data_IF_118693891347
#
_entry.id   IF_118693891347
#
_cell.length_a   1.000
_cell.length_b   1.000
_cell.length_c   1.000
_cell.angle_alpha   90.00
_cell.angle_beta   90.00
_cell.angle_gamma   90.00
#
_symmetry.space_group_name_H-M   'P 1'
#
loop_
_entity.id
_entity.type
_entity.pdbx_description
1 polymer ?
#
# COMPACT_ATOMS: atom_id res chain seq x y z
N UNK A 1 18.19 -11.83 12.40
CA UNK A 1 16.49 -12.07 11.91
C UNK A 1 16.02 -10.94 10.76
N UNK A 2 16.61 -9.72 11.05
CA UNK A 2 16.59 -8.90 9.75
C UNK A 2 16.46 -9.17 8.32
N UNK A 3 17.40 -9.56 8.20
CA UNK A 3 18.18 -9.65 6.63
C UNK A 3 16.94 -11.15 5.85
N UNK A 4 16.61 -12.47 6.93
CA UNK A 4 15.53 -13.12 6.88
C UNK A 4 14.37 -12.85 7.01
N UNK A 5 14.02 -11.63 7.15
CA UNK A 5 12.48 -10.66 6.85
C UNK A 5 12.56 -10.04 5.66
N UNK A 6 13.76 -9.69 5.19
CA UNK A 6 13.77 -8.97 3.76
C UNK A 6 13.89 -9.64 2.98
N UNK A 7 14.69 -10.90 3.15
CA UNK A 7 14.95 -12.19 1.88
C UNK A 7 13.19 -12.80 1.36
N UNK A 8 12.30 -12.92 2.66
CA UNK A 8 10.84 -13.83 2.96
C UNK A 8 9.96 -12.93 2.29
N UNK A 9 9.54 -11.29 2.73
CA UNK A 9 8.92 -10.75 2.75
C UNK A 9 9.12 -9.30 1.27
N UNK A 10 10.36 -9.38 0.85
CA UNK A 10 11.07 -8.23 -0.24
C UNK A 10 12.05 -9.00 -1.20
N UNK A 11 12.15 -10.24 -1.20
CA UNK A 11 12.87 -10.83 -2.04
C UNK A 11 14.62 -9.96 -1.87
N UNK A 12 14.86 -9.76 -1.06
CA UNK A 12 15.84 -8.62 -1.12
C UNK A 12 17.54 -9.49 -0.01
N UNK A 13 18.48 -9.13 -0.43
CA UNK A 13 19.33 -9.59 0.50
C UNK A 13 20.70 -8.84 0.56
N UNK A 14 21.28 -9.00 1.59
CA UNK A 14 22.53 -7.82 1.77
C UNK A 14 23.87 -8.00 0.85
N UNK A 15 24.90 -7.23 0.07
CA UNK A 15 25.12 -7.60 -0.85
C UNK A 15 26.98 -7.82 -0.70
N UNK A 16 26.98 -7.60 1.14
CA UNK A 16 27.69 -7.99 1.87
C UNK A 16 27.86 -8.41 3.14
N UNK A 17 28.39 -9.49 3.68
CA UNK A 17 28.48 -10.25 4.98
C UNK A 17 27.91 -9.15 5.94
N UNK A 18 26.77 -9.73 6.97
CA UNK A 18 26.45 -9.14 7.95
C UNK A 18 26.57 -9.93 9.18
N UNK A 19 26.63 -9.05 10.33
CA UNK A 19 26.67 -9.31 11.74
C UNK A 19 25.77 -8.78 12.69
N UNK A 20 26.07 -9.33 14.05
CA UNK A 20 25.21 -8.85 14.97
C UNK A 20 25.77 -7.10 15.38
N UNK A 21 26.43 -6.77 15.11
CA UNK A 21 27.31 -5.28 15.01
C UNK A 21 26.23 -4.78 14.45
N UNK A 22 25.79 -4.82 13.05
CA UNK A 22 25.23 -4.43 12.08
C UNK A 22 23.82 -3.84 12.12
N UNK A 23 23.81 -2.67 12.99
CA UNK A 23 22.07 -1.68 12.89
C UNK A 23 21.59 -1.72 11.83
N UNK A 24 21.58 -2.49 10.49
CA UNK A 24 21.17 -1.42 9.52
C UNK A 24 19.28 -1.18 9.10
N UNK A 25 18.63 -1.69 10.15
CA UNK A 25 17.41 -0.86 10.21
C UNK A 25 17.67 0.42 10.56
N UNK A 26 18.89 0.64 11.44
CA UNK A 26 18.95 2.54 12.44
C UNK A 26 19.04 3.46 10.82
N UNK A 27 19.63 2.73 9.77
CA UNK A 27 20.48 3.57 8.54
C UNK A 27 18.35 4.31 7.88
N UNK A 28 17.39 4.16 8.47
CA UNK A 28 16.38 4.61 8.14
C UNK A 28 16.02 5.71 9.02
N UNK A 29 15.12 6.77 8.22
CA UNK A 29 15.25 7.69 9.20
C UNK A 29 13.97 7.25 10.37
N UNK A 30 12.72 6.93 9.69
CA UNK A 30 11.59 6.83 10.81
C UNK A 30 12.31 5.86 12.29
N UNK A 31 13.05 4.76 11.71
CA UNK A 31 13.32 4.21 13.14
C UNK A 31 14.63 4.92 14.12
N UNK A 32 15.37 5.55 13.53
CA UNK A 32 16.32 6.53 14.27
C UNK A 32 15.77 7.72 14.60
N UNK A 33 14.69 8.20 14.41
CA UNK A 33 13.55 8.49 14.77
C UNK A 33 12.51 8.65 15.48
N UNK A 34 12.35 7.64 15.90
CA UNK A 34 11.19 6.76 16.40
C UNK A 34 9.45 7.21 16.09
N UNK A 35 9.52 7.48 14.63
CA UNK A 35 8.71 7.68 14.19
C UNK A 35 7.70 6.51 13.23
N UNK A 36 6.54 6.73 13.36
CA UNK A 36 5.68 5.37 12.61
C UNK A 36 5.79 4.92 11.41
N UNK A 37 5.82 3.82 10.84
CA UNK A 37 6.07 3.58 9.45
C UNK A 37 5.02 2.59 9.09
N UNK A 38 4.07 2.28 9.85
CA UNK A 38 2.39 1.53 9.11
C UNK A 38 1.70 2.26 8.61
N UNK A 39 1.51 3.50 8.78
CA UNK A 39 0.71 4.77 8.51
C UNK A 39 1.25 5.01 6.22
N UNK A 40 2.55 4.43 6.16
CA UNK A 40 2.78 4.39 4.46
C UNK A 40 2.08 3.43 4.19
N UNK A 41 1.91 2.17 4.69
CA UNK A 41 1.10 1.29 4.48
C UNK A 41 -0.02 1.37 4.87
N UNK A 42 -0.96 2.06 5.41
CA UNK A 42 -1.77 1.69 5.78
C UNK A 42 -2.81 2.96 4.91
N UNK A 43 -2.24 3.87 4.25
CA UNK A 43 -2.61 4.96 3.62
C UNK A 43 -2.64 5.10 2.16
N UNK A 44 -1.74 4.10 1.33
CA UNK A 44 -2.08 3.51 0.38
C UNK A 44 -3.11 2.58 -0.07
N UNK A 45 -3.37 2.14 0.49
CA UNK A 45 -4.78 1.30 0.39
C UNK A 45 -5.87 1.66 0.60
N UNK A 46 -6.00 2.90 1.59
CA UNK A 46 -7.14 4.01 1.92
C UNK A 46 -7.26 4.58 0.77
N UNK A 47 -6.18 5.46 0.00
CA UNK A 47 -5.52 5.75 -1.06
C UNK A 47 -6.65 5.34 -2.27
N UNK A 48 -6.09 4.22 -2.63
CA UNK A 48 -7.25 3.93 -3.81
C UNK A 48 -8.69 3.42 -3.78
N UNK A 49 -8.76 3.37 -1.97
CA UNK A 49 -10.48 2.85 -1.46
C UNK A 49 -11.37 3.89 -1.68
N UNK A 50 -10.73 5.01 -1.60
CA UNK A 50 -11.27 6.34 -1.52
C UNK A 50 -11.37 7.44 -2.67
N UNK A 51 -10.44 6.80 -3.76
CA UNK A 51 -10.04 6.88 -4.97
C UNK A 51 -11.40 6.26 -5.70
N UNK A 52 -10.85 4.83 -5.69
CA UNK A 52 -12.42 4.08 -6.13
C UNK A 52 -13.57 4.77 -5.63
N UNK A 53 -13.89 5.09 -4.51
CA UNK A 53 -15.56 5.46 -4.34
C UNK A 53 -15.80 6.60 -4.51
N UNK A 54 -15.10 7.50 -4.88
CA UNK A 54 -15.25 8.83 -5.44
C UNK A 54 -15.45 8.97 -7.23
N UNK A 55 -14.76 7.98 -7.98
CA UNK A 55 -14.71 7.46 -9.03
C UNK A 55 -16.18 7.22 -9.15
N UNK A 56 -16.80 5.63 -8.79
CA UNK A 56 -18.28 5.42 -8.31
C UNK A 56 -19.19 6.55 -8.16
N UNK A 57 -19.25 7.52 -7.09
CA UNK A 57 -19.71 8.48 -7.09
C UNK A 57 -20.04 9.54 -8.19
N UNK A 58 -18.82 9.74 -8.90
CA UNK A 58 -18.99 10.78 -10.05
C UNK A 58 -18.98 10.27 -11.26
N UNK A 59 -20.13 8.88 -11.19
CA UNK A 59 -20.71 7.85 -12.40
C UNK A 59 -19.58 7.66 -13.37
N UNK A 60 -17.87 7.18 -13.02
CA UNK A 60 -16.92 6.81 -14.03
C UNK A 60 -17.63 5.28 -14.23
N UNK A 61 -17.07 4.85 -15.54
CA UNK A 61 -17.18 3.58 -16.53
C UNK A 61 -15.76 3.37 -16.82
N UNK A 62 -15.83 2.43 -16.93
CA UNK A 62 -14.21 1.80 -17.49
C UNK A 62 -12.62 1.10 -16.50
N UNK A 63 -11.91 1.41 -16.80
CA UNK A 63 -10.78 1.18 -15.76
C UNK A 63 -10.90 1.72 -14.88
N UNK A 64 -10.10 1.65 -14.12
CA UNK A 64 -10.22 2.86 -12.81
C UNK A 64 -9.20 3.37 -12.73
N UNK A 65 -8.01 3.18 -13.10
CA UNK A 65 -6.82 4.58 -13.56
C UNK A 65 -7.30 5.45 -14.69
N UNK A 66 -8.00 5.34 -15.23
CA UNK A 66 -8.66 6.39 -16.49
C UNK A 66 -9.56 7.45 -15.90
N UNK A 67 -10.10 6.87 -14.38
CA UNK A 67 -11.29 7.96 -13.61
C UNK A 67 -10.19 9.30 -13.60
N UNK A 68 -11.50 10.51 -13.72
CA UNK A 68 -11.20 11.63 -13.34
C UNK A 68 -12.71 12.15 -12.65
N UNK A 69 -12.80 12.64 -11.20
CA UNK A 69 -13.64 12.93 -11.03
C UNK A 69 -14.10 14.52 -10.81
N UNK A 70 -12.95 15.31 -11.70
CA UNK A 70 -13.48 16.76 -11.51
C UNK A 70 -14.88 17.38 -11.94
N UNK A 71 -15.59 18.07 -11.14
CA UNK A 71 -16.86 18.65 -11.48
C UNK A 71 -17.90 17.80 -10.76
N UNK A 72 -17.03 16.86 -10.57
CA UNK A 72 -18.20 15.85 -9.41
C UNK A 72 -18.74 16.32 -8.30
N UNK A 73 -19.63 17.13 -8.00
CA UNK A 73 -20.58 17.44 -6.61
C UNK A 73 -20.99 15.99 -5.87
N UNK A 74 -21.03 14.74 -6.72
CA UNK A 74 -21.53 14.05 -5.65
C UNK A 74 -20.38 13.13 -4.70
N UNK A 75 -19.17 13.20 -5.61
CA UNK A 75 -17.63 12.92 -5.01
C UNK A 75 -17.24 13.69 -4.14
N UNK A 76 -17.10 14.97 -4.62
CA UNK A 76 -16.79 16.27 -3.79
C UNK A 76 -17.97 16.23 -2.38
N UNK A 77 -19.03 15.98 -2.33
CA UNK A 77 -20.04 15.75 -1.19
C UNK A 77 -19.63 15.15 -0.42
N UNK A 78 -19.37 13.32 -0.66
CA UNK A 78 -18.53 12.00 -0.07
C UNK A 78 -17.26 12.52 0.65
N UNK A 79 -16.58 13.37 -0.07
CA UNK A 79 -15.41 13.31 0.42
C UNK A 79 -15.08 14.79 1.90
N UNK A 80 -16.25 15.63 1.41
CA UNK A 80 -16.71 16.84 2.28
C UNK A 80 -17.09 16.25 3.94
N UNK A 81 -18.05 15.31 3.28
CA UNK A 81 -18.51 14.55 4.76
C UNK A 81 -18.06 13.78 5.65
N UNK A 82 -16.95 13.21 5.11
CA UNK A 82 -15.91 12.33 5.80
C UNK A 82 -15.04 13.37 6.46
N UNK A 83 -14.37 14.41 5.78
CA UNK A 83 -13.38 15.22 6.29
C UNK A 83 -14.08 16.21 7.39
N UNK A 84 -15.07 16.49 7.27
CA UNK A 84 -15.76 17.03 8.38
C UNK A 84 -15.64 16.54 9.99
N UNK A 85 -15.42 15.32 10.04
CA UNK A 85 -15.37 14.49 10.86
C UNK A 85 -14.82 14.86 11.73
N UNK A 86 -13.55 14.76 10.79
CA UNK A 86 -11.84 15.54 11.46
C UNK A 86 -11.69 13.89 12.47
N UNK A 87 -10.37 14.33 13.65
CA UNK A 87 -10.53 13.58 15.22
C UNK A 87 -12.30 12.96 15.77
N UNK A 88 -12.91 13.30 15.50
CA UNK A 88 -14.07 13.82 16.73
C UNK A 88 -15.00 12.00 16.32
N UNK A 89 -14.73 11.52 15.24
CA UNK A 89 -15.59 10.21 15.23
C UNK A 89 -14.36 9.23 15.32
N UNK A 90 -14.99 7.84 15.91
CA UNK A 90 -13.88 6.70 14.96
C UNK A 90 -13.28 5.98 13.69
N UNK A 91 -12.21 5.99 13.31
CA UNK A 91 -11.86 6.30 12.05
C UNK A 91 -12.74 5.34 11.16
N UNK A 92 -12.97 4.35 11.67
CA UNK A 92 -14.14 3.01 11.07
C UNK A 92 -15.30 4.10 10.29
N UNK A 93 -16.23 4.72 11.48
CA UNK A 93 -16.80 5.53 10.99
C UNK A 93 -16.83 6.74 9.94
N UNK A 94 -15.39 7.51 9.72
CA UNK A 94 -15.72 7.86 8.75
C UNK A 94 -14.50 7.07 7.60
N UNK A 95 -14.29 5.94 7.78
CA UNK A 95 -14.67 5.30 5.85
C UNK A 95 -15.26 4.44 5.82
N UNK A 96 -16.54 4.24 6.67
CA UNK A 96 -18.10 4.07 6.44
C UNK A 96 -18.53 5.19 5.40
N UNK A 97 -18.24 6.15 6.41
CA UNK A 97 -19.31 7.55 5.09
C UNK A 97 -18.61 7.44 3.73
N UNK A 98 -16.68 7.36 3.82
CA UNK A 98 -16.32 7.57 2.59
C UNK A 98 -16.42 6.53 1.60
N UNK A 99 -16.31 5.36 2.07
CA UNK A 99 -16.23 4.30 1.15
C UNK A 99 -17.76 3.30 1.24
N UNK A 100 -18.66 3.14 2.77
CA UNK A 100 -19.50 2.37 2.86
C UNK A 100 -18.73 1.05 3.56
N UNK A 101 -17.63 1.15 3.78
CA UNK A 101 -17.18 -0.21 4.18
C UNK A 101 -16.46 0.34 5.54
N UNK A 102 -16.47 -0.47 6.22
CA UNK A 102 -15.52 -0.47 8.05
C UNK A 102 -14.09 -0.93 8.02
N UNK A 103 -13.33 -1.98 6.93
CA UNK A 103 -12.51 -2.47 7.00
C UNK A 103 -11.77 -1.56 5.63
N UNK A 104 -10.31 -1.96 5.88
CA UNK A 104 -9.09 -1.42 4.48
C UNK A 104 -9.39 -2.15 4.01
N UNK A 105 -9.38 -2.20 2.77
CA UNK A 105 -9.99 -3.46 1.34
C UNK A 105 -8.48 -2.85 0.59
N UNK A 106 -7.51 -3.87 0.09
CA UNK A 106 -6.89 -4.30 -1.23
C UNK A 106 -7.32 -4.28 -2.26
N UNK A 107 -8.58 -5.08 -2.52
CA UNK A 107 -9.02 -4.86 -4.15
C UNK A 107 -8.80 -3.47 -4.84
N UNK A 108 -9.45 -2.23 -4.40
CA UNK A 108 -9.39 -1.32 -4.92
C UNK A 108 -8.05 -1.05 -5.78
N UNK A 109 -7.06 -0.91 -4.69
CA UNK A 109 -5.54 -0.96 -5.32
C UNK A 109 -5.22 -2.33 -6.16
N UNK A 110 -5.52 -3.38 -5.82
CA UNK A 110 -5.67 -4.39 -7.25
C UNK A 110 -6.13 -3.82 -8.85
N UNK A 111 -7.26 -3.65 -7.92
CA UNK A 111 -8.49 -3.08 -9.45
C UNK A 111 -7.67 -1.52 -10.03
N UNK A 112 -6.98 -1.28 -9.66
CA UNK A 112 -6.24 -0.16 -10.29
C UNK A 112 -5.00 -0.30 -11.09
N UNK A 113 -4.45 -1.18 -10.83
CA UNK A 113 -2.97 -1.77 -11.24
C UNK A 113 -3.50 -3.23 -11.97
N UNK A 114 -5.03 -3.92 -12.31
CA UNK A 114 -4.93 -4.76 -12.69
C UNK A 114 -4.41 -5.20 -14.32
N UNK A 115 -4.45 -4.17 -15.42
CA UNK A 115 -4.01 -3.85 -16.57
C UNK A 115 -2.43 -3.96 -16.68
N UNK A 116 -1.48 -3.67 -15.31
CA UNK A 116 -0.25 -3.81 -15.06
C UNK A 116 -0.21 -5.14 -14.79
N UNK A 117 -0.74 -5.92 -13.83
CA UNK A 117 -0.29 -7.19 -13.40
C UNK A 117 -0.59 -7.83 -14.72
N UNK A 118 -1.31 -8.31 -15.40
CA UNK A 118 -1.89 -8.92 -16.64
C UNK A 118 -0.93 -8.95 -17.12
N UNK A 119 -0.54 -7.75 -17.93
CA UNK A 119 0.92 -7.35 -18.48
C UNK A 119 1.98 -8.26 -18.14
N UNK A 120 2.30 -7.74 -17.03
CA UNK A 120 3.40 -8.50 -16.39
C UNK A 120 3.29 -10.22 -15.87
N UNK A 121 2.18 -10.60 -15.90
CA UNK A 121 1.70 -12.05 -16.04
C UNK A 121 2.21 -12.77 -17.43
N UNK A 122 1.63 -11.67 -18.68
CA UNK A 122 2.08 -12.60 -19.60
C UNK A 122 3.86 -12.12 -20.36
N UNK A 123 4.45 -10.97 -19.53
CA UNK A 123 5.80 -11.28 -20.02
C UNK A 123 6.56 -11.88 -19.29
N UNK A 124 6.20 -12.58 -17.93
CA UNK A 124 7.22 -12.82 -16.88
C UNK A 124 6.52 -14.72 -17.46
N UNK A 125 7.39 -15.45 -18.44
CA UNK A 125 6.86 -16.29 -18.68
C UNK A 125 7.68 -17.42 -17.87
N UNK A 126 8.59 -16.98 -17.15
CA UNK A 126 9.61 -17.98 -16.32
C UNK A 126 9.39 -18.24 -14.71
N UNK A 127 10.46 -18.37 -13.82
CA UNK A 127 10.53 -18.90 -12.18
C UNK A 127 10.33 -17.44 -12.04
N UNK A 128 8.89 -16.82 -11.40
CA UNK A 128 8.55 -15.64 -10.67
C UNK A 128 9.07 -16.45 -9.20
N UNK A 129 9.95 -15.13 -8.37
CA UNK A 129 10.22 -15.30 -6.96
C UNK A 129 11.02 -15.70 -6.66
N UNK A 130 11.75 -15.67 -5.56
CA UNK A 130 12.96 -15.84 -4.97
C UNK A 130 13.36 -16.51 -3.88
N UNK A 131 12.25 -18.16 -3.81
CA UNK A 131 12.91 -19.23 -3.11
C UNK A 131 14.41 -19.98 -3.38
N UNK A 132 15.03 -19.70 -4.15
CA UNK A 132 16.80 -19.84 -4.78
C UNK A 132 17.10 -19.22 -3.96
N UNK A 133 16.92 -17.95 -3.05
CA UNK A 133 17.68 -16.94 -2.76
C UNK A 133 18.32 -17.22 -1.19
N UNK A 134 19.36 -16.81 -1.07
CA UNK A 134 20.10 -16.81 0.27
C UNK A 134 20.14 -15.64 1.03
N UNK A 135 21.17 -15.49 2.55
CA UNK A 135 21.11 -14.61 3.02
C UNK A 135 22.42 -14.41 3.47
N UNK A 136 23.20 -13.48 3.31
CA UNK A 136 24.60 -12.88 3.44
C UNK A 136 25.10 -13.09 4.67
N UNK A 137 24.88 -13.89 5.85
CA UNK A 137 24.80 -13.51 6.98
C UNK A 137 26.14 -14.76 7.30
N UNK A 138 27.15 -13.74 8.43
CA UNK A 138 28.47 -14.11 8.75
C UNK A 138 27.98 -14.87 10.58
N UNK A 139 28.01 -16.49 10.46
CA UNK A 139 27.95 -16.68 11.53
C UNK A 139 29.40 -16.00 12.96
N UNK A 140 29.27 -15.18 13.64
CA UNK A 140 30.22 -14.96 14.25
C UNK A 140 30.31 -15.72 15.54
#
# INVERSE_FOLDING_TARGET
EWWKMRLEYQGVTSPVPRTNADFDPGAKFHVAANSQYIIYFASFLLQFQFYESMCQASGHTGPLYTCDFYRSKEAGEKLLNMLKLGGSKHWKEALKQMTGDTYIRTEPFKKYFQPLIDFLMNENKGDVGWAKAGINWERA
#
